data_IF_957777349645
#
_entry.id   IF_957777349645
#
_cell.length_a   1.000
_cell.length_b   1.000
_cell.length_c   1.000
_cell.angle_alpha   90.00
_cell.angle_beta   90.00
_cell.angle_gamma   90.00
#
_symmetry.space_group_name_H-M   'P 1'
#
loop_
_entity.id
_entity.type
_entity.pdbx_description
1 polymer ?
#
# COMPACT_ATOMS: atom_id res chain seq x y z
N UNK A 1 12.05 -23.35 -37.70
CA UNK A 1 12.12 -22.11 -37.49
C UNK A 1 10.16 -22.19 -36.23
N UNK A 2 10.48 -21.80 -35.34
CA UNK A 2 9.49 -21.22 -34.22
C UNK A 2 8.38 -20.53 -34.77
N UNK A 3 6.76 -21.00 -35.13
CA UNK A 3 5.91 -19.71 -35.05
C UNK A 3 4.85 -20.31 -34.15
N UNK A 4 4.39 -18.78 -33.15
CA UNK A 4 3.51 -18.44 -32.11
C UNK A 4 2.30 -17.99 -32.47
N UNK A 5 1.40 -18.92 -32.34
CA UNK A 5 -0.20 -19.02 -32.39
C UNK A 5 -0.98 -18.28 -30.88
N UNK A 6 -1.78 -16.80 -30.78
CA UNK A 6 -2.62 -17.53 -29.50
C UNK A 6 -3.87 -17.92 -29.78
N UNK A 7 -4.54 -18.07 -28.83
CA UNK A 7 -5.99 -18.52 -28.96
C UNK A 7 -6.85 -17.81 -28.52
N UNK A 8 -7.88 -17.24 -29.54
CA UNK A 8 -8.63 -16.19 -29.71
C UNK A 8 -10.25 -16.89 -29.46
N UNK A 9 -10.54 -17.15 -28.41
CA UNK A 9 -11.95 -18.03 -28.16
C UNK A 9 -12.87 -17.41 -28.72
N UNK A 10 -12.93 -15.60 -28.71
CA UNK A 10 -14.11 -15.08 -29.60
C UNK A 10 -14.40 -15.70 -30.48
N UNK A 11 -13.58 -15.44 -31.47
CA UNK A 11 -13.62 -15.89 -32.95
C UNK A 11 -13.47 -17.30 -33.22
N UNK A 12 -12.57 -18.28 -32.05
CA UNK A 12 -12.89 -19.65 -32.05
C UNK A 12 -11.77 -20.01 -33.43
N UNK A 13 -10.61 -19.10 -33.17
CA UNK A 13 -9.19 -19.01 -34.27
C UNK A 13 -7.59 -19.10 -33.63
N UNK A 14 -6.73 -19.92 -34.42
CA UNK A 14 -5.47 -19.60 -33.81
C UNK A 14 -5.11 -17.98 -34.61
N UNK A 15 -4.79 -17.38 -34.27
CA UNK A 15 -4.09 -15.94 -34.98
C UNK A 15 -2.41 -16.31 -34.56
N UNK A 16 -1.69 -16.19 -35.36
CA UNK A 16 -0.27 -15.80 -35.40
C UNK A 16 0.22 -14.76 -34.90
N UNK A 17 1.21 -14.71 -33.72
CA UNK A 17 1.82 -13.67 -32.97
C UNK A 17 2.77 -13.73 -33.08
N UNK A 18 3.92 -12.84 -33.14
CA UNK A 18 5.05 -11.98 -33.42
C UNK A 18 5.76 -11.75 -32.21
N UNK A 19 4.91 -10.75 -31.78
CA UNK A 19 5.45 -9.64 -31.28
C UNK A 19 5.57 -10.34 -29.15
N UNK A 20 4.37 -10.08 -28.41
CA UNK A 20 4.70 -10.18 -27.39
C UNK A 20 3.17 -10.90 -26.87
N UNK A 21 3.30 -11.82 -25.94
CA UNK A 21 2.40 -12.75 -24.96
C UNK A 21 1.55 -12.24 -23.50
N UNK A 22 0.16 -12.22 -23.56
CA UNK A 22 -0.30 -11.77 -22.39
C UNK A 22 -0.34 -13.23 -21.13
N UNK A 23 -0.10 -12.57 -19.96
CA UNK A 23 -0.34 -14.21 -19.25
C UNK A 23 -1.37 -14.56 -18.91
N UNK A 24 -2.65 -14.13 -19.45
CA UNK A 24 -3.48 -14.87 -19.42
C UNK A 24 -3.92 -15.24 -20.89
N UNK A 25 -2.98 -15.86 -21.96
CA UNK A 25 -3.09 -15.76 -23.00
C UNK A 25 -2.77 -18.06 -22.73
N UNK A 26 -3.67 -18.43 -24.43
CA UNK A 26 -3.07 -19.62 -24.25
C UNK A 26 -2.66 -19.75 -25.68
N UNK A 27 -1.29 -19.83 -25.67
CA UNK A 27 -0.52 -20.03 -26.91
C UNK A 27 0.07 -21.45 -27.34
N UNK A 28 0.08 -21.73 -28.55
CA UNK A 28 0.58 -22.81 -29.42
C UNK A 28 1.74 -22.45 -30.33
N UNK A 29 3.09 -22.92 -29.99
CA UNK A 29 4.48 -22.95 -30.38
C UNK A 29 4.45 -24.08 -31.50
N UNK A 30 4.56 -23.67 -33.01
CA UNK A 30 4.65 -24.91 -33.85
C UNK A 30 6.31 -24.65 -33.80
N UNK A 31 6.76 -26.21 -34.26
CA UNK A 31 8.20 -26.47 -34.01
C UNK A 31 7.99 -27.04 -35.52
N UNK A 32 8.09 -26.93 -37.17
CA UNK A 32 8.21 -27.12 -38.00
C UNK A 32 8.97 -28.17 -37.96
N UNK A 33 10.37 -28.22 -37.60
CA UNK A 33 11.67 -29.18 -37.52
C UNK A 33 11.30 -30.44 -36.91
N UNK A 34 10.37 -30.51 -36.17
CA UNK A 34 10.42 -31.39 -34.90
C UNK A 34 9.16 -32.32 -35.39
N UNK A 35 8.45 -31.60 -36.07
CA UNK A 35 6.81 -32.15 -36.26
C UNK A 35 5.52 -31.73 -34.86
N UNK A 36 6.62 -30.79 -33.89
CA UNK A 36 5.81 -30.98 -32.24
C UNK A 36 5.26 -29.45 -32.27
N UNK A 37 3.98 -29.51 -31.75
CA UNK A 37 3.20 -27.85 -31.54
C UNK A 37 2.89 -28.19 -29.94
N UNK A 38 3.94 -27.06 -28.91
CA UNK A 38 4.11 -26.93 -27.83
C UNK A 38 2.47 -25.90 -27.68
N UNK A 39 1.96 -26.63 -26.54
CA UNK A 39 1.34 -25.42 -25.87
C UNK A 39 1.61 -25.19 -24.72
N UNK A 40 1.57 -23.78 -24.70
CA UNK A 40 1.33 -22.74 -23.01
C UNK A 40 0.09 -22.44 -22.46
N UNK A 41 0.03 -22.21 -21.57
CA UNK A 41 -0.88 -21.76 -20.78
C UNK A 41 -0.31 -21.00 -19.99
N UNK A 42 -0.81 -19.85 -19.55
CA UNK A 42 -0.82 -18.47 -19.39
C UNK A 42 -0.74 -18.62 -17.93
N UNK A 43 -0.10 -18.29 -16.97
CA UNK A 43 -0.51 -18.30 -15.75
C UNK A 43 -1.64 -17.61 -14.98
N UNK A 44 -1.79 -16.90 -15.71
CA UNK A 44 -3.73 -16.39 -15.70
C UNK A 44 -4.42 -16.90 -16.54
N UNK A 45 -4.36 -17.89 -17.35
CA UNK A 45 -5.29 -18.35 -18.24
C UNK A 45 -6.13 -19.48 -17.39
N UNK A 46 -7.55 -19.67 -17.95
CA UNK A 46 -8.26 -20.87 -17.38
C UNK A 46 -8.44 -21.87 -17.82
N UNK A 47 -8.65 -23.14 -16.81
CA UNK A 47 -8.31 -24.12 -17.23
C UNK A 47 -9.28 -24.66 -18.25
N UNK A 48 -10.56 -24.36 -18.18
CA UNK A 48 -11.17 -24.17 -19.46
C UNK A 48 -10.91 -23.63 -20.81
N UNK A 49 -10.17 -22.53 -21.49
CA UNK A 49 -9.73 -21.99 -21.94
C UNK A 49 -8.71 -22.75 -22.59
N UNK A 50 -8.16 -23.53 -21.87
CA UNK A 50 -7.26 -24.30 -22.51
C UNK A 50 -7.38 -25.72 -23.14
N UNK A 51 -8.75 -26.22 -22.30
CA UNK A 51 -9.79 -27.10 -22.72
C UNK A 51 -10.07 -27.44 -24.26
N UNK A 52 -10.72 -26.13 -24.61
CA UNK A 52 -11.74 -25.06 -25.55
C UNK A 52 -10.08 -25.13 -26.53
N UNK A 53 -9.09 -24.47 -26.28
CA UNK A 53 -8.06 -24.35 -27.32
C UNK A 53 -7.58 -25.51 -27.89
N UNK A 54 -6.73 -26.72 -26.98
CA UNK A 54 -6.83 -27.70 -27.28
C UNK A 54 -7.64 -28.83 -28.32
N UNK A 55 -9.09 -29.01 -28.08
CA UNK A 55 -9.43 -29.53 -29.03
C UNK A 55 -9.89 -28.73 -30.26
N UNK A 56 -9.74 -27.28 -30.27
CA UNK A 56 -9.37 -26.70 -31.63
C UNK A 56 -8.67 -27.01 -32.35
N UNK A 57 -7.41 -27.22 -31.95
CA UNK A 57 -5.71 -27.46 -31.84
C UNK A 57 -6.44 -29.15 -32.61
N UNK A 58 -6.65 -30.10 -31.50
CA UNK A 58 -6.64 -31.13 -32.35
C UNK A 58 -7.65 -31.94 -33.48
N UNK A 59 -8.72 -30.89 -33.57
CA UNK A 59 -9.81 -30.71 -34.61
C UNK A 59 -9.14 -30.45 -35.72
N UNK A 60 -8.19 -29.18 -35.53
CA UNK A 60 -7.51 -28.58 -37.04
C UNK A 60 -6.33 -30.08 -37.90
N UNK A 61 -5.65 -30.24 -36.88
CA UNK A 61 -4.78 -31.10 -36.84
C UNK A 61 -5.61 -32.35 -38.26
N UNK A 62 -6.32 -33.28 -37.09
CA UNK A 62 -6.86 -34.49 -37.59
C UNK A 62 -7.50 -34.00 -39.19
N UNK A 63 -7.84 -32.78 -39.35
CA UNK A 63 -8.45 -32.36 -40.98
C UNK A 63 -7.17 -32.61 -42.12
N UNK A 64 -6.32 -32.82 -41.70
CA UNK A 64 -4.93 -32.95 -42.35
C UNK A 64 -3.97 -34.33 -42.42
N UNK A 65 -4.58 -34.97 -42.84
CA UNK A 65 -4.24 -36.52 -42.13
C UNK A 65 -2.68 -36.37 -42.40
N UNK A 66 -2.39 -35.79 -43.82
CA UNK A 66 -1.12 -36.17 -44.43
C UNK A 66 0.04 -35.23 -43.38
N UNK A 67 -0.39 -34.71 -42.42
CA UNK A 67 0.77 -34.07 -41.51
C UNK A 67 1.13 -34.54 -40.06
N UNK A 68 1.58 -35.20 -39.83
CA UNK A 68 1.69 -35.49 -38.47
C UNK A 68 2.47 -34.70 -37.32
N UNK A 69 1.67 -33.86 -36.80
CA UNK A 69 2.09 -33.46 -35.44
C UNK A 69 1.99 -33.90 -34.01
N UNK A 70 2.65 -33.68 -33.40
CA UNK A 70 2.55 -34.22 -32.09
C UNK A 70 2.07 -33.34 -30.88
N UNK A 71 1.19 -33.10 -30.42
CA UNK A 71 0.68 -31.59 -29.15
C UNK A 71 1.37 -32.01 -27.94
N UNK A 72 2.36 -31.72 -27.37
CA UNK A 72 2.69 -31.50 -26.15
C UNK A 72 1.79 -30.47 -25.31
N UNK A 73 1.76 -30.59 -24.03
CA UNK A 73 1.33 -29.66 -23.37
C UNK A 73 2.99 -29.27 -22.07
N UNK A 74 2.59 -28.00 -21.90
CA UNK A 74 3.78 -27.62 -21.33
C UNK A 74 3.65 -27.60 -20.34
N UNK A 75 3.98 -27.89 -19.02
CA UNK A 75 4.04 -28.22 -17.55
C UNK A 75 5.28 -27.98 -17.00
N UNK A 76 6.08 -28.92 -16.95
CA UNK A 76 7.57 -28.65 -15.71
C UNK A 76 8.19 -28.65 -16.52
N UNK A 77 8.57 -29.58 -17.56
CA UNK A 77 9.85 -29.83 -18.65
C UNK A 77 9.86 -29.23 -20.21
N UNK A 78 10.55 -27.47 -19.67
CA UNK A 78 10.41 -27.15 -20.76
C UNK A 78 11.41 -26.75 -21.72
N UNK A 79 11.66 -27.10 -23.22
CA UNK A 79 12.74 -27.04 -24.16
C UNK A 79 13.62 -25.89 -23.82
N UNK A 80 14.57 -25.45 -23.55
CA UNK A 80 15.67 -24.45 -23.82
C UNK A 80 15.14 -23.48 -24.67
N UNK A 81 15.03 -23.83 -26.01
CA UNK A 81 14.97 -22.80 -27.29
C UNK A 81 13.33 -22.61 -27.36
N UNK A 82 12.49 -23.12 -26.70
CA UNK A 82 10.88 -22.77 -26.26
C UNK A 82 10.86 -21.83 -25.20
N UNK A 83 11.74 -22.36 -24.29
CA UNK A 83 11.51 -21.24 -23.22
C UNK A 83 12.24 -20.12 -23.37
N UNK A 84 13.32 -19.90 -23.91
CA UNK A 84 13.91 -19.09 -24.46
C UNK A 84 13.16 -17.97 -25.76
N UNK A 85 12.09 -18.10 -26.60
CA UNK A 85 11.29 -17.60 -26.88
C UNK A 85 9.78 -17.01 -26.36
N UNK A 86 9.56 -17.93 -25.71
CA UNK A 86 8.53 -17.14 -24.38
C UNK A 86 9.05 -16.66 -23.52
N UNK A 87 10.22 -16.28 -23.01
CA UNK A 87 10.84 -15.12 -22.01
C UNK A 87 11.08 -14.11 -23.31
N UNK A 88 11.48 -14.18 -24.22
CA UNK A 88 11.47 -12.97 -24.96
C UNK A 88 10.16 -12.49 -25.62
N UNK A 89 9.19 -13.13 -25.65
CA UNK A 89 7.74 -12.83 -25.78
C UNK A 89 6.85 -12.04 -24.68
N UNK A 90 6.96 -12.82 -23.34
CA UNK A 90 6.85 -12.08 -22.52
C UNK A 90 7.91 -11.15 -21.66
N UNK A 91 8.85 -10.59 -22.27
CA UNK A 91 10.07 -9.58 -21.32
C UNK A 91 9.32 -8.40 -21.34
N UNK A 92 8.36 -7.60 -22.51
CA UNK A 92 7.64 -6.43 -22.55
C UNK A 92 6.59 -6.52 -20.97
N UNK A 93 5.99 -7.35 -21.16
CA UNK A 93 4.69 -7.45 -19.31
C UNK A 93 5.80 -7.61 -18.28
N UNK A 94 6.90 -8.21 -18.53
CA UNK A 94 7.87 -8.61 -17.26
C UNK A 94 8.51 -7.02 -16.86
N UNK A 95 8.57 -6.48 -17.89
CA UNK A 95 9.34 -4.79 -17.73
C UNK A 95 7.84 -4.20 -17.26
N UNK A 96 6.36 -4.50 -18.00
CA UNK A 96 5.69 -3.75 -17.16
C UNK A 96 5.35 -3.91 -15.81
N UNK A 97 5.14 -5.21 -15.13
CA UNK A 97 5.10 -5.39 -14.07
C UNK A 97 5.79 -5.21 -12.94
N UNK A 98 6.79 -4.74 -13.39
CA UNK A 98 8.23 -4.21 -12.82
C UNK A 98 7.72 -2.95 -12.94
N UNK A 99 7.28 -1.67 -13.74
CA UNK A 99 6.89 -0.59 -13.48
C UNK A 99 5.47 -0.22 -12.93
N UNK A 100 4.49 -1.18 -13.00
CA UNK A 100 3.89 -1.50 -11.67
C UNK A 100 4.04 -1.35 -10.19
N UNK A 101 4.75 -2.29 -10.28
CA UNK A 101 5.00 -2.45 -9.02
C UNK A 101 5.54 -0.98 -8.17
N UNK A 102 6.00 -0.13 -8.95
CA UNK A 102 6.76 0.91 -8.77
C UNK A 102 5.27 2.49 -8.59
N UNK A 103 4.70 2.68 -7.62
CA UNK A 103 4.04 3.36 -7.44
C UNK A 103 4.30 5.31 -7.69
N UNK A 104 5.36 5.44 -7.12
CA UNK A 104 6.48 6.44 -7.18
C UNK A 104 6.90 6.74 -8.86
N UNK A 105 6.64 7.81 -9.57
CA UNK A 105 6.78 7.84 -11.12
C UNK A 105 8.27 9.11 -10.79
N UNK A 106 8.69 9.59 -9.91
CA UNK A 106 9.53 10.50 -9.64
C UNK A 106 9.89 10.76 -8.37
N UNK A 107 11.86 10.41 -8.48
CA UNK A 107 12.77 10.70 -7.34
C UNK A 107 12.43 11.25 -6.26
N UNK A 108 11.87 12.56 -6.88
CA UNK A 108 12.13 13.71 -6.24
C UNK A 108 10.64 13.81 -4.71
N UNK A 109 9.61 13.03 -5.60
CA UNK A 109 8.35 12.57 -4.75
C UNK A 109 8.59 11.69 -4.08
N UNK A 110 9.25 10.74 -4.34
CA UNK A 110 9.88 9.57 -3.43
C UNK A 110 10.33 9.75 -2.27
N UNK A 111 11.62 10.48 -2.81
CA UNK A 111 12.48 11.22 -0.98
C UNK A 111 11.48 12.43 -0.56
N UNK A 112 10.84 13.03 -0.87
CA UNK A 112 10.08 13.99 -0.02
C UNK A 112 8.72 13.40 0.83
N UNK A 113 8.37 12.31 -0.14
CA UNK A 113 7.36 11.18 0.51
C UNK A 113 8.18 10.72 1.98
N UNK A 114 9.12 10.28 1.99
CA UNK A 114 9.59 9.78 3.27
C UNK A 114 10.70 10.33 3.91
N UNK A 115 10.83 11.61 3.61
CA UNK A 115 11.63 12.82 4.44
C UNK A 115 9.81 13.20 5.27
N UNK A 116 8.85 13.11 4.53
CA UNK A 116 7.48 13.75 5.59
C UNK A 116 6.72 12.86 6.58
N UNK A 117 6.95 11.32 5.92
CA UNK A 117 6.00 10.37 6.32
C UNK A 117 6.67 9.97 7.99
N UNK A 118 8.07 10.11 7.93
CA UNK A 118 9.17 10.47 9.58
C UNK A 118 8.29 10.75 10.25
N UNK A 119 7.90 12.03 10.47
CA UNK A 119 7.78 13.11 11.06
C UNK A 119 6.37 13.18 11.65
N UNK A 120 5.26 12.51 10.21
CA UNK A 120 4.17 12.41 10.40
C UNK A 120 3.70 10.64 11.46
N UNK A 121 4.80 10.01 11.60
CA UNK A 121 4.79 9.00 12.48
C UNK A 121 5.47 9.45 13.88
N UNK A 122 6.27 10.03 13.89
CA UNK A 122 7.02 10.71 15.19
C UNK A 122 6.09 11.37 16.17
N UNK A 123 5.60 12.80 15.38
CA UNK A 123 4.90 13.55 16.23
C UNK A 123 3.99 13.26 17.11
N UNK A 124 2.87 12.64 16.44
CA UNK A 124 1.77 11.98 17.54
C UNK A 124 1.85 11.09 18.00
N UNK A 125 3.11 10.23 18.69
CA UNK A 125 4.03 9.84 19.64
C UNK A 125 4.36 10.48 20.52
N UNK A 126 5.19 11.61 20.09
CA UNK A 126 5.99 12.83 21.08
C UNK A 126 4.69 13.19 21.90
N UNK A 127 3.77 13.65 21.00
CA UNK A 127 2.38 14.27 21.76
C UNK A 127 1.66 14.05 22.71
N UNK A 128 1.73 12.44 22.33
CA UNK A 128 1.18 11.61 23.20
C UNK A 128 1.43 11.13 24.25
N UNK A 129 2.74 10.81 24.19
CA UNK A 129 3.84 11.18 25.64
C UNK A 129 4.01 11.88 26.54
N UNK A 130 3.81 13.10 25.79
CA UNK A 130 3.93 14.71 26.64
C UNK A 130 2.47 14.71 27.46
N UNK A 131 1.41 14.07 27.05
CA UNK A 131 0.12 13.98 27.54
C UNK A 131 0.06 13.07 28.42
N UNK A 132 1.34 11.96 28.47
CA UNK A 132 0.94 10.59 29.07
C UNK A 132 1.68 11.29 30.48
N UNK A 133 2.60 12.67 30.46
CA UNK A 133 3.04 12.92 32.15
C UNK A 133 2.20 13.44 32.59
N UNK A 134 0.72 13.73 32.43
CA UNK A 134 0.44 14.01 33.45
C UNK A 134 -0.48 12.83 34.45
N UNK A 135 0.16 11.84 33.93
CA UNK A 135 -0.03 10.53 35.23
C UNK A 135 0.62 10.01 35.85
N UNK A 136 1.83 11.07 36.23
CA UNK A 136 2.90 11.55 37.08
C UNK A 136 2.73 13.03 38.12
N UNK A 137 1.52 13.29 37.47
CA UNK A 137 1.00 14.93 38.59
C UNK A 137 1.25 14.29 40.03
N UNK A 138 1.49 15.57 41.08
CA UNK A 138 0.90 15.53 41.86
C UNK A 138 -0.92 14.62 42.32
N UNK A 139 -0.69 13.76 43.38
CA UNK A 139 -1.86 13.63 43.72
C UNK A 139 -1.99 13.50 45.26
N UNK A 140 -3.58 13.86 45.26
CA UNK A 140 -4.08 14.15 46.73
C UNK A 140 -5.30 13.23 46.39
N UNK A 141 -6.17 11.67 46.89
CA UNK A 141 -6.93 11.41 46.97
C UNK A 141 -7.04 10.33 45.21
N UNK A 142 -8.06 11.32 44.76
CA UNK A 142 -8.33 10.57 43.34
C UNK A 142 -8.48 11.51 42.31
N UNK A 143 -7.72 13.12 42.64
CA UNK A 143 -7.56 14.48 42.27
C UNK A 143 -5.72 14.24 41.93
N UNK A 144 -5.69 14.87 40.47
CA UNK A 144 -4.25 15.53 40.36
C UNK A 144 -4.27 16.64 40.44
N UNK A 145 -3.19 17.19 41.43
CA UNK A 145 -2.71 18.69 41.17
C UNK A 145 -2.01 19.14 40.02
N UNK A 146 -2.28 20.32 39.45
CA UNK A 146 -1.52 21.00 38.36
C UNK A 146 -1.32 22.46 38.48
N UNK A 147 0.01 23.12 38.53
CA UNK A 147 -0.14 24.49 38.73
C UNK A 147 -0.41 25.03 36.88
N UNK A 148 -1.80 26.36 37.06
CA UNK A 148 -1.78 26.73 35.41
C UNK A 148 -0.65 26.92 34.44
N UNK A 149 0.55 27.15 34.66
CA UNK A 149 1.26 27.51 34.32
C UNK A 149 2.06 25.81 33.43
N UNK A 150 2.05 24.82 34.81
CA UNK A 150 2.70 23.48 33.69
C UNK A 150 1.47 23.12 32.82
N UNK A 151 0.11 23.06 33.49
CA UNK A 151 -1.46 22.62 32.55
C UNK A 151 -1.24 23.56 31.05
N UNK A 152 -0.54 24.78 30.81
CA UNK A 152 -0.66 25.47 29.69
C UNK A 152 0.38 24.95 28.81
N UNK A 153 1.43 24.66 29.56
CA UNK A 153 2.46 24.49 28.74
C UNK A 153 2.59 22.97 28.48
N UNK A 154 1.82 22.24 29.28
CA UNK A 154 1.46 20.73 28.82
C UNK A 154 0.79 20.57 27.53
N UNK A 155 -0.44 21.04 27.90
CA UNK A 155 -1.11 21.37 25.99
C UNK A 155 -0.45 22.18 25.19
N UNK A 156 0.41 22.91 25.41
CA UNK A 156 0.85 23.51 24.14
C UNK A 156 2.02 23.21 23.64
N UNK A 157 2.67 22.18 24.14
CA UNK A 157 3.73 21.68 23.93
C UNK A 157 2.94 20.42 22.97
N UNK A 158 2.13 19.52 23.90
CA UNK A 158 1.30 18.51 22.68
C UNK A 158 0.56 19.30 21.54
N UNK A 159 0.13 20.79 21.24
CA UNK A 159 -0.30 21.04 20.41
C UNK A 159 0.47 21.48 19.12
N UNK A 160 1.59 21.61 19.49
CA UNK A 160 2.47 21.83 18.50
C UNK A 160 3.18 20.77 17.66
N UNK A 161 3.27 19.79 18.16
CA UNK A 161 4.05 18.26 17.89
C UNK A 161 2.36 17.77 16.50
N UNK A 162 1.11 17.83 17.08
CA UNK A 162 -0.30 17.76 16.34
C UNK A 162 0.16 18.74 15.25
N UNK A 163 0.01 20.02 15.45
CA UNK A 163 -0.03 20.97 14.09
C UNK A 163 1.38 20.93 13.15
N UNK A 164 2.92 20.33 13.92
CA UNK A 164 3.85 19.47 13.11
C UNK A 164 2.76 18.49 11.76
N UNK A 165 2.28 17.36 12.97
CA UNK A 165 1.73 16.16 12.21
C UNK A 165 0.68 16.77 11.07
N UNK A 166 -0.11 17.78 11.47
CA UNK A 166 -1.17 17.93 10.01
C UNK A 166 -0.45 18.92 9.21
N UNK A 167 0.59 19.35 9.04
CA UNK A 167 1.82 19.80 7.95
C UNK A 167 2.13 19.13 7.42
N UNK A 168 3.00 17.53 7.79
CA UNK A 168 3.15 16.48 7.45
C UNK A 168 2.41 15.59 6.41
N UNK A 169 0.93 15.41 7.33
CA UNK A 169 -0.32 15.03 5.88
C UNK A 169 -0.48 16.00 5.06
N UNK A 170 -0.41 16.72 5.16
CA UNK A 170 -0.69 18.12 4.08
C UNK A 170 -0.04 17.96 3.20
N UNK A 171 1.56 17.43 3.07
CA UNK A 171 2.52 17.81 2.31
C UNK A 171 2.41 16.03 1.79
N UNK A 172 2.28 15.20 2.42
CA UNK A 172 2.11 13.88 1.88
C UNK A 172 0.65 13.67 0.89
N UNK A 173 -0.67 14.18 1.62
CA UNK A 173 -1.39 14.42 0.85
C UNK A 173 -1.10 14.89 -0.88
N UNK A 174 -0.87 15.69 -0.67
CA UNK A 174 0.07 16.62 -2.13
C UNK A 174 0.16 15.72 -3.16
N UNK A 175 1.56 14.97 -2.50
CA UNK A 175 2.47 14.14 -3.30
C UNK A 175 1.50 13.17 -3.38
N UNK A 176 0.32 12.10 -2.93
CA UNK A 176 -0.14 10.85 -3.17
C UNK A 176 -1.31 11.56 -4.28
N UNK A 177 -1.74 13.17 -4.30
CA UNK A 177 -2.26 13.34 -5.86
C UNK A 177 -1.67 13.91 -6.62
N UNK A 178 -0.38 13.78 -6.76
CA UNK A 178 0.69 14.28 -7.85
C UNK A 178 0.67 12.82 -8.34
N UNK A 179 1.40 11.61 -7.09
CA UNK A 179 1.61 10.46 -7.92
C UNK A 179 0.04 9.54 -8.15
N UNK A 180 -1.02 10.20 -8.03
CA UNK A 180 -2.23 9.37 -7.99
C UNK A 180 -1.88 7.99 -7.38
N UNK A 181 -1.81 7.92 -5.89
CA UNK A 181 -1.58 7.12 -5.40
C UNK A 181 -2.75 6.95 -4.08
N UNK A 182 -3.86 6.15 -4.40
CA UNK A 182 -4.97 6.53 -4.00
C UNK A 182 -5.20 6.04 -2.54
N UNK A 183 -3.86 4.59 -1.95
CA UNK A 183 -3.68 4.36 -0.68
C UNK A 183 -3.18 6.22 0.01
N UNK A 184 -2.29 6.38 -0.47
CA UNK A 184 -1.36 7.33 0.27
C UNK A 184 -2.43 8.69 0.48
N UNK A 185 -3.67 8.97 -0.64
CA UNK A 185 -4.35 9.85 0.20
C UNK A 185 -5.22 9.92 0.86
N UNK A 186 -6.06 8.16 1.05
CA UNK A 186 -6.86 8.11 1.80
C UNK A 186 -6.59 8.27 3.18
N UNK A 187 -5.43 7.27 3.24
CA UNK A 187 -4.29 7.63 4.80
C UNK A 187 -4.19 9.05 5.45
N UNK A 188 -3.78 9.84 4.54
CA UNK A 188 -3.17 11.45 4.86
C UNK A 188 -4.97 12.13 5.10
N UNK A 189 -5.36 11.81 4.44
CA UNK A 189 -7.12 12.73 4.67
C UNK A 189 -7.55 12.36 6.11
N UNK A 190 -7.63 11.03 6.54
CA UNK A 190 -7.84 10.36 7.60
C UNK A 190 -7.30 10.84 8.92
N UNK A 191 -6.10 11.10 8.79
CA UNK A 191 -4.48 11.48 9.61
C UNK A 191 -5.46 12.67 9.83
N UNK A 192 -5.09 13.71 8.36
CA UNK A 192 -5.59 14.92 9.30
C UNK A 192 -6.49 15.63 9.84
N UNK A 193 -8.00 14.99 8.96
CA UNK A 193 -8.76 15.10 10.18
C UNK A 193 -9.20 14.50 11.65
N UNK A 194 -8.00 13.59 11.77
CA UNK A 194 -8.48 12.87 13.22
C UNK A 194 -7.10 14.47 14.26
N UNK A 195 -6.45 14.36 13.15
CA UNK A 195 -4.65 15.22 13.92
C UNK A 195 -5.95 17.03 13.94
N UNK A 196 -6.66 17.44 13.05
CA UNK A 196 -7.24 18.44 13.29
C UNK A 196 -8.59 18.45 14.00
N UNK A 197 -8.91 17.67 14.75
CA UNK A 197 -10.24 17.00 15.59
C UNK A 197 -9.45 17.12 16.93
N UNK A 198 -7.85 16.52 17.21
CA UNK A 198 -7.03 16.56 18.38
C UNK A 198 -6.56 17.65 18.61
N UNK A 199 -6.53 18.53 17.33
CA UNK A 199 -6.05 19.90 17.47
C UNK A 199 -7.02 20.78 18.43
N UNK A 200 -8.18 20.81 17.76
CA UNK A 200 -9.23 21.33 18.05
C UNK A 200 -9.69 21.40 19.71
N UNK A 201 -9.64 19.78 20.10
CA UNK A 201 -9.94 19.32 21.23
C UNK A 201 -8.74 20.23 22.37
N UNK A 202 -7.78 19.99 21.93
CA UNK A 202 -6.68 20.59 22.85
C UNK A 202 -6.76 22.09 23.29
N UNK A 203 -7.34 22.62 22.01
CA UNK A 203 -6.81 24.11 22.17
C UNK A 203 -8.64 24.49 22.68
N UNK A 204 -9.25 23.66 23.42
CA UNK A 204 -10.22 23.81 24.51
C UNK A 204 -10.03 24.46 25.64
N UNK A 205 -8.57 24.10 25.99
CA UNK A 205 -7.92 24.38 27.13
C UNK A 205 -8.42 24.45 28.64
N UNK A 206 -8.56 25.15 29.05
CA UNK A 206 -9.26 25.13 30.41
C UNK A 206 -10.41 24.65 30.32
N UNK A 207 -11.27 24.43 29.41
CA UNK A 207 -12.25 23.74 29.05
C UNK A 207 -12.13 22.71 29.17
N UNK A 208 -10.99 21.67 28.69
CA UNK A 208 -11.03 20.81 28.85
C UNK A 208 -11.52 19.76 30.02
N UNK A 209 -11.46 19.94 31.07
CA UNK A 209 -11.74 19.47 32.43
C UNK A 209 -12.46 20.19 32.61
N UNK A 210 -13.44 19.69 34.11
CA UNK A 210 -14.53 20.15 34.75
C UNK A 210 -13.42 20.00 36.23
N UNK A 211 -12.72 21.03 36.39
CA UNK A 211 -12.06 21.34 37.43
C UNK A 211 -12.65 21.23 38.88
N UNK A 212 -12.70 20.63 39.97
CA UNK A 212 -12.59 20.25 41.27
C UNK A 212 -13.05 21.43 42.09
N UNK A 213 -13.75 21.36 43.33
CA UNK A 213 -13.64 22.23 44.18
C UNK A 213 -12.30 22.53 45.05
N UNK A 214 -12.03 23.77 45.36
CA UNK A 214 -10.67 24.49 44.93
C UNK A 214 -9.88 24.47 44.29
N UNK A 215 -10.33 24.93 43.05
CA UNK A 215 -9.45 25.10 42.06
C UNK A 215 -9.22 26.63 41.76
N UNK A 216 -7.91 27.13 41.58
CA UNK A 216 -7.60 28.49 41.75
C UNK A 216 -7.77 28.88 40.62
N UNK A 217 -6.95 30.03 39.75
CA UNK A 217 -6.14 30.62 38.51
C UNK A 217 -4.80 30.21 38.70
N UNK A 218 -4.27 29.77 40.02
CA UNK A 218 -2.75 29.64 39.82
C UNK A 218 -2.94 27.85 40.25
N UNK A 219 -4.24 27.14 40.53
CA UNK A 219 -3.53 25.73 40.95
C UNK A 219 -4.83 24.92 40.71
N UNK A 220 -5.09 24.17 39.43
CA UNK A 220 -5.95 22.99 38.96
C UNK A 220 -5.89 21.88 39.74
N UNK A 221 -7.59 21.64 39.97
CA UNK A 221 -7.42 19.94 40.50
C UNK A 221 -8.36 19.75 39.33
N UNK A 222 -7.91 17.92 39.10
CA UNK A 222 -8.59 17.69 37.97
C UNK A 222 -8.86 15.69 38.86
N UNK A 223 -9.96 15.32 38.19
CA UNK A 223 -10.47 14.25 38.52
C UNK A 223 -9.24 13.22 38.05
N UNK A 224 -8.78 12.32 38.16
CA UNK A 224 -8.03 10.91 38.14
C UNK A 224 -8.62 10.38 36.62
N UNK A 225 -9.96 10.40 36.92
CA UNK A 225 -10.38 9.20 35.89
C UNK A 225 -11.01 10.52 34.57
N UNK A 226 -10.76 11.34 34.39
CA UNK A 226 -10.93 12.20 33.47
C UNK A 226 -9.76 12.50 32.58
N UNK A 227 -8.65 12.03 33.09
CA UNK A 227 -7.24 12.33 32.47
C UNK A 227 -7.32 11.21 32.36
N UNK A 228 -7.33 10.03 32.22
CA UNK A 228 -7.27 8.61 32.23
C UNK A 228 -8.85 8.52 30.73
N UNK A 229 -9.57 9.18 30.74
CA UNK A 229 -10.25 8.71 29.81
C UNK A 229 -10.14 9.97 28.77
N UNK A 230 -9.55 10.62 29.23
CA UNK A 230 -8.78 11.84 27.82
C UNK A 230 -7.41 11.01 27.54
N UNK A 231 -7.10 10.94 27.53
CA UNK A 231 -6.00 9.64 27.27
C UNK A 231 -6.24 8.69 26.46
N UNK A 232 -6.96 7.72 26.72
CA UNK A 232 -7.39 7.01 26.42
C UNK A 232 -8.24 7.03 24.78
N UNK A 233 -9.09 8.19 24.98
CA UNK A 233 -9.80 8.94 23.62
C UNK A 233 -8.34 9.58 22.64
N UNK A 234 -7.36 10.09 23.10
CA UNK A 234 -6.08 10.50 22.36
C UNK A 234 -5.35 9.64 21.36
N UNK A 235 -5.65 8.46 22.51
CA UNK A 235 -4.24 6.66 22.23
C UNK A 235 -5.23 6.44 20.65
N UNK A 236 -6.46 6.27 21.03
CA UNK A 236 -7.80 5.48 20.39
C UNK A 236 -7.52 6.50 19.10
N UNK A 237 -7.64 7.82 18.46
CA UNK A 237 -7.50 8.99 17.93
C UNK A 237 -6.29 8.22 16.65
N UNK A 238 -5.19 8.79 17.81
CA UNK A 238 -3.77 8.46 17.10
C UNK A 238 -3.96 7.73 16.10
N UNK A 239 -3.86 6.16 17.00
CA UNK A 239 -3.99 4.42 16.25
C UNK A 239 -4.88 4.12 15.04
N UNK A 240 -5.75 4.81 14.93
CA UNK A 240 -6.50 4.94 13.62
C UNK A 240 -6.01 5.00 12.50
N UNK A 241 -4.98 6.42 12.29
CA UNK A 241 -3.83 6.92 11.54
C UNK A 241 -2.81 6.52 11.69
N UNK A 242 -2.33 6.01 12.15
CA UNK A 242 -1.05 5.36 12.99
C UNK A 242 -0.59 4.16 12.39
N UNK A 243 -1.75 3.07 12.60
CA UNK A 243 -1.25 1.47 12.69
C UNK A 243 -0.97 1.59 11.15
N UNK A 244 -2.54 2.38 10.14
CA UNK A 244 -1.68 1.89 8.67
C UNK A 244 -0.80 2.94 8.50
N UNK A 245 0.03 4.14 9.01
CA UNK A 245 0.40 5.02 8.49
C UNK A 245 2.22 4.35 8.12
N UNK A 246 2.32 3.44 9.85
CA UNK A 246 3.09 2.45 10.11
C UNK A 246 3.40 1.33 9.19
N UNK A 247 2.68 0.65 8.59
CA UNK A 247 2.51 -0.62 7.65
C UNK A 247 2.84 -0.22 6.18
N UNK A 248 1.91 1.19 5.77
CA UNK A 248 2.71 1.58 4.21
C UNK A 248 4.09 2.12 4.62
N UNK A 249 4.64 2.49 5.62
CA UNK A 249 5.77 2.99 5.18
C UNK A 249 7.11 1.75 5.33
N UNK A 250 6.73 0.71 5.96
CA UNK A 250 7.32 -0.63 5.63
C UNK A 250 7.44 -1.03 4.23
N UNK A 251 6.47 -1.22 3.85
CA UNK A 251 6.42 -1.47 2.48
C UNK A 251 6.95 -0.73 1.38
N UNK A 252 6.68 0.51 2.10
CA UNK A 252 6.96 1.34 1.14
C UNK A 252 9.11 1.35 1.08
N UNK A 253 9.55 1.68 2.24
CA UNK A 253 10.81 1.14 2.51
C UNK A 253 10.99 -0.28 2.02
N UNK A 254 10.31 -1.16 1.79
CA UNK A 254 10.71 -2.33 1.49
C UNK A 254 11.12 -2.15 -0.17
N UNK A 255 10.09 -1.50 -0.89
CA UNK A 255 10.22 -1.31 -1.85
C UNK A 255 11.29 -0.11 -2.79
N UNK A 256 11.67 0.78 -2.11
CA UNK A 256 11.98 1.58 -2.45
C UNK A 256 13.83 1.89 -1.73
N UNK A 257 13.83 1.06 -1.01
CA UNK A 257 14.72 0.89 -0.56
C UNK A 257 16.03 1.28 -1.36
N UNK A 258 16.51 0.86 -2.39
CA UNK A 258 17.46 1.01 -3.36
C UNK A 258 17.35 3.05 -4.10
N UNK A 259 16.13 3.67 -3.67
CA UNK A 259 16.21 4.80 -4.28
C UNK A 259 16.20 6.08 -3.16
N UNK A 260 16.14 5.66 -2.01
CA UNK A 260 16.43 6.06 -0.60
C UNK A 260 17.79 6.37 -0.29
N UNK A 261 18.65 5.29 -0.54
CA UNK A 261 19.98 5.28 -0.25
C UNK A 261 20.92 5.81 -1.27
#
# INVERSE_FOLDING_TARGET
MLKTYIFDEANKKWIEEQSSLLYHDLCALLDEERNIIYVWNGPKSSQERLKKGYELLKNLISNYPNINFQISILKEKVPDYVQIRLDKMLSEIKHEDKKEFYKFSRFITLRLYFIFSLPALIFPLISFLNLSTSLVWRKTGYTYEVSSGVYDNWLSISLFFIILTIISFAIILTIGIIEIEYTIITYSIIGLVISIGIAIYLQQGIFLFLFQDGSTASIYYIKQSDILLFLVIIVFGIAIYEIPNFVELINFIKVYRKFII
#
